data_IF_772374216174
#
_entry.id   IF_772374216174
#
_cell.length_a   1.000
_cell.length_b   1.000
_cell.length_c   1.000
_cell.angle_alpha   90.00
_cell.angle_beta   90.00
_cell.angle_gamma   90.00
#
_symmetry.space_group_name_H-M   'P 1'
#
loop_
_entity.id
_entity.type
_entity.pdbx_description
1 polymer ?
#
# COMPACT_ATOMS: atom_id res chain seq x y z
N UNK A 1 3.29 -5.39 7.16
CA UNK A 1 4.00 -6.66 6.70
C UNK A 1 4.29 -7.12 5.14
N UNK A 2 5.52 -7.14 4.82
CA UNK A 2 5.77 -7.77 3.31
C UNK A 2 5.08 -9.21 3.24
N UNK A 3 4.22 -9.01 1.87
CA UNK A 3 3.09 -10.00 1.76
C UNK A 3 4.47 -11.44 1.01
N UNK A 4 5.60 -10.90 -0.14
CA UNK A 4 5.79 -11.81 -0.57
C UNK A 4 7.58 -11.45 -0.47
N UNK A 5 8.80 -11.86 -0.73
CA UNK A 5 10.14 -11.96 -0.67
C UNK A 5 10.48 -13.12 -1.67
N UNK A 6 11.39 -12.18 -2.61
CA UNK A 6 12.09 -12.60 -3.63
C UNK A 6 13.83 -13.10 -3.00
N UNK A 7 14.16 -13.92 -3.81
CA UNK A 7 15.48 -14.71 -3.12
C UNK A 7 16.59 -15.15 -3.57
N UNK A 8 17.30 -14.72 -4.61
CA UNK A 8 18.48 -15.33 -5.43
C UNK A 8 19.19 -16.48 -4.44
N UNK A 9 18.82 -18.15 -5.39
CA UNK A 9 19.57 -18.97 -4.56
C UNK A 9 21.10 -19.22 -4.97
N UNK A 10 21.79 -19.05 -3.36
CA UNK A 10 23.07 -19.40 -3.60
C UNK A 10 23.58 -20.14 -4.65
N UNK A 11 25.33 -19.48 -5.29
CA UNK A 11 25.53 -20.53 -6.09
C UNK A 11 24.88 -21.16 -7.95
N UNK A 12 23.37 -20.65 -7.26
CA UNK A 12 22.85 -20.74 -8.69
C UNK A 12 22.54 -18.74 -9.32
N UNK A 13 21.15 -19.50 -10.65
CA UNK A 13 20.84 -17.65 -11.31
C UNK A 13 19.33 -17.70 -10.78
N UNK A 14 18.96 -18.98 -10.18
CA UNK A 14 17.71 -18.91 -9.81
C UNK A 14 17.16 -17.96 -8.69
N UNK A 15 15.52 -17.86 -8.96
CA UNK A 15 14.97 -17.16 -7.67
C UNK A 15 14.05 -17.58 -7.33
N UNK A 16 14.02 -17.55 -6.26
CA UNK A 16 12.79 -18.24 -5.32
C UNK A 16 11.91 -17.19 -4.85
N UNK A 17 10.56 -17.40 -5.23
CA UNK A 17 9.27 -16.75 -4.59
C UNK A 17 9.17 -17.34 -3.16
N UNK A 18 9.15 -16.30 -2.35
CA UNK A 18 8.59 -16.33 -1.18
C UNK A 18 7.55 -16.30 -0.59
N UNK A 19 6.07 -16.61 -0.06
CA UNK A 19 4.73 -15.92 0.22
C UNK A 19 4.26 -15.71 1.69
N UNK A 20 3.81 -14.76 2.20
CA UNK A 20 3.49 -14.98 3.69
C UNK A 20 2.24 -15.50 3.59
N UNK A 21 1.82 -16.41 4.47
CA UNK A 21 0.60 -17.33 4.70
C UNK A 21 -0.42 -16.32 5.90
N UNK A 22 -1.26 -16.94 6.34
CA UNK A 22 -2.11 -15.93 7.23
C UNK A 22 -0.90 -15.96 8.44
N UNK A 23 -0.71 -16.36 8.43
CA UNK A 23 0.19 -15.89 10.21
C UNK A 23 1.36 -15.21 10.03
N UNK A 24 1.57 -14.87 8.81
CA UNK A 24 2.80 -13.97 8.47
C UNK A 24 3.97 -14.48 7.89
N UNK A 25 3.80 -16.32 8.25
CA UNK A 25 5.20 -16.80 8.00
C UNK A 25 5.26 -17.06 6.73
N UNK A 26 6.80 -16.79 6.34
CA UNK A 26 7.21 -16.93 4.28
C UNK A 26 7.45 -18.43 4.26
N UNK A 27 6.99 -19.00 3.00
CA UNK A 27 6.92 -20.17 2.76
C UNK A 27 7.82 -19.83 0.97
N UNK A 28 8.34 -20.91 0.71
CA UNK A 28 8.61 -20.76 -0.62
C UNK A 28 7.78 -21.31 -1.28
N UNK A 29 7.06 -20.82 -2.82
CA UNK A 29 6.18 -21.14 -2.89
C UNK A 29 6.41 -21.91 -4.86
N UNK A 30 7.48 -21.51 -5.35
CA UNK A 30 8.19 -21.56 -6.56
C UNK A 30 9.65 -20.84 -7.08
N UNK A 31 10.65 -21.92 -6.98
CA UNK A 31 12.05 -21.52 -7.37
C UNK A 31 12.03 -21.43 -9.22
N UNK A 32 11.93 -20.34 -9.39
CA UNK A 32 12.26 -19.54 -11.01
C UNK A 32 13.64 -19.93 -11.71
N UNK A 33 13.57 -20.68 -12.74
CA UNK A 33 14.86 -21.01 -13.80
C UNK A 33 15.01 -19.49 -14.98
N UNK A 34 16.05 -19.39 -15.33
CA UNK A 34 16.50 -18.44 -15.84
C UNK A 34 15.48 -18.43 -17.41
N UNK A 35 14.35 -19.06 -17.63
CA UNK A 35 13.61 -19.23 -18.57
C UNK A 35 12.67 -18.70 -18.16
N UNK A 36 12.11 -18.62 -16.67
CA UNK A 36 10.85 -18.60 -16.17
C UNK A 36 11.03 -16.92 -15.66
N UNK A 37 12.33 -16.61 -15.47
CA UNK A 37 12.22 -15.07 -15.15
C UNK A 37 12.21 -13.76 -16.17
N UNK A 38 12.14 -13.90 -17.01
CA UNK A 38 12.00 -13.40 -18.26
C UNK A 38 10.80 -13.30 -18.71
N UNK A 39 9.97 -12.03 -19.21
CA UNK A 39 8.56 -12.40 -20.25
C UNK A 39 9.34 -12.50 -21.32
N UNK A 40 8.43 -13.88 -22.07
CA UNK A 40 8.90 -14.14 -23.15
C UNK A 40 7.72 -14.17 -24.10
N UNK A 41 7.54 -12.88 -25.15
CA UNK A 41 6.62 -12.68 -25.95
C UNK A 41 5.82 -13.28 -26.21
N UNK A 42 5.68 -14.70 -26.70
CA UNK A 42 5.33 -15.47 -27.28
C UNK A 42 4.95 -17.38 -26.53
N UNK A 43 5.31 -17.69 -25.40
CA UNK A 43 5.36 -18.66 -25.02
C UNK A 43 3.56 -18.39 -23.93
N UNK A 44 3.39 -17.13 -23.62
CA UNK A 44 2.07 -17.20 -22.89
C UNK A 44 0.93 -18.02 -23.34
N UNK A 45 0.30 -17.91 -24.68
CA UNK A 45 -0.76 -18.85 -25.28
C UNK A 45 -0.22 -20.27 -25.73
N UNK A 46 1.03 -20.61 -25.44
CA UNK A 46 1.20 -22.10 -25.96
C UNK A 46 1.93 -23.23 -25.16
N UNK A 47 2.34 -22.58 -23.82
CA UNK A 47 3.35 -23.53 -22.74
C UNK A 47 2.72 -23.40 -21.60
N UNK A 48 1.94 -22.30 -21.27
CA UNK A 48 1.57 -22.57 -19.78
C UNK A 48 2.66 -22.37 -18.40
N UNK A 49 3.94 -22.03 -18.97
CA UNK A 49 5.23 -22.20 -18.34
C UNK A 49 5.19 -20.80 -16.81
N UNK A 50 5.86 -20.77 -15.71
CA UNK A 50 5.76 -20.21 -14.86
C UNK A 50 6.29 -19.01 -15.31
N UNK A 51 5.95 -17.86 -14.93
CA UNK A 51 6.73 -16.45 -15.09
C UNK A 51 6.53 -15.87 -13.56
N UNK A 52 7.66 -15.60 -13.06
CA UNK A 52 8.24 -14.90 -11.86
C UNK A 52 7.39 -13.37 -11.83
N UNK A 53 7.39 -12.53 -12.80
CA UNK A 53 6.51 -10.89 -12.90
C UNK A 53 5.36 -11.12 -12.99
N UNK A 54 4.93 -12.33 -13.76
CA UNK A 54 3.22 -12.29 -13.66
C UNK A 54 3.19 -13.00 -12.63
N UNK A 55 3.45 -14.09 -11.76
CA UNK A 55 3.17 -14.58 -10.72
C UNK A 55 3.16 -13.36 -9.35
N UNK A 56 4.58 -12.56 -9.49
CA UNK A 56 4.10 -11.53 -8.45
C UNK A 56 2.95 -10.50 -8.63
N UNK A 57 2.94 -10.12 -10.09
CA UNK A 57 1.44 -9.45 -10.17
C UNK A 57 0.46 -10.09 -9.87
N UNK A 58 0.06 -11.52 -9.83
CA UNK A 58 -1.36 -12.04 -9.01
C UNK A 58 -0.93 -12.10 -7.81
N UNK A 59 -0.21 -12.30 -6.90
CA UNK A 59 -0.20 -12.41 -5.65
C UNK A 59 0.12 -10.64 -5.78
N UNK A 60 0.25 -9.83 -5.90
CA UNK A 60 -0.67 -7.95 -5.76
C UNK A 60 -1.53 -7.99 -5.84
N UNK A 61 -2.34 -8.27 -7.09
CA UNK A 61 -3.69 -8.20 -7.32
C UNK A 61 -4.31 -9.24 -6.37
N UNK A 62 -3.95 -9.20 -5.75
CA UNK A 62 -4.80 -10.17 -4.30
C UNK A 62 -4.69 -11.75 -4.17
N UNK A 63 -4.57 -12.30 -5.15
CA UNK A 63 -4.69 -13.83 -5.53
C UNK A 63 -3.85 -14.35 -4.73
N UNK A 64 -3.87 -15.36 -3.89
CA UNK A 64 -3.20 -16.49 -3.74
C UNK A 64 -2.49 -17.60 -4.78
N UNK A 65 -0.78 -17.64 -4.07
CA UNK A 65 0.12 -18.06 -4.82
C UNK A 65 -0.69 -19.30 -4.67
N UNK A 66 0.10 -20.40 -6.01
CA UNK A 66 -0.45 -21.67 -6.49
C UNK A 66 1.15 -22.56 -5.58
N UNK A 67 0.79 -23.11 -4.07
CA UNK A 67 1.76 -23.43 -3.58
C UNK A 67 2.36 -24.79 -4.43
N UNK A 68 3.29 -24.95 -4.69
CA UNK A 68 3.59 -26.29 -5.00
C UNK A 68 4.71 -26.99 -3.48
N UNK A 69 3.63 -27.85 -2.98
CA UNK A 69 4.37 -28.64 -1.18
C UNK A 69 5.84 -29.38 -2.09
N UNK A 70 7.25 -28.77 -2.14
CA UNK A 70 8.35 -30.01 -2.29
C UNK A 70 9.01 -29.82 -1.15
N UNK A 71 9.69 -29.95 -0.76
CA UNK A 71 10.93 -29.89 0.15
C UNK A 71 11.85 -29.81 -0.25
N UNK A 72 12.00 -30.13 -1.60
CA UNK A 72 13.34 -29.59 -2.51
C UNK A 72 13.46 -28.16 -2.73
N UNK A 73 12.11 -27.30 -2.76
CA UNK A 73 11.80 -26.35 -2.81
C UNK A 73 12.48 -25.39 -1.55
N UNK A 74 12.32 -25.64 -0.85
CA UNK A 74 12.54 -25.12 0.79
C UNK A 74 13.52 -25.49 1.24
N UNK A 75 14.27 -26.70 0.75
CA UNK A 75 16.15 -26.95 1.07
C UNK A 75 16.25 -26.23 0.10
N UNK A 76 16.50 -25.61 -1.29
CA UNK A 76 16.93 -25.01 -2.19
C UNK A 76 16.77 -23.60 -1.91
N UNK A 77 15.76 -22.92 -1.40
CA UNK A 77 15.57 -21.69 -1.54
C UNK A 77 16.06 -21.06 -0.12
N UNK A 78 16.35 -22.07 1.20
CA UNK A 78 16.79 -22.03 2.31
C UNK A 78 18.14 -20.01 2.51
N UNK A 79 18.72 -20.99 1.32
CA UNK A 79 20.36 -19.87 2.03
C UNK A 79 20.60 -18.70 0.71
N UNK A 80 19.09 -18.27 0.36
CA UNK A 80 19.39 -17.52 -0.60
C UNK A 80 19.84 -16.08 -0.30
N UNK A 81 20.06 -14.99 -0.94
CA UNK A 81 19.89 -13.71 -0.56
C UNK A 81 18.98 -12.65 -1.25
N UNK A 82 18.52 -12.45 -0.55
CA UNK A 82 16.99 -11.15 -0.60
C UNK A 82 17.16 -10.53 -2.28
N UNK A 83 16.80 -9.96 -3.22
CA UNK A 83 16.45 -9.06 -4.08
C UNK A 83 14.89 -8.42 -4.26
N UNK A 84 15.16 -7.11 -4.75
CA UNK A 84 13.69 -6.54 -4.47
C UNK A 84 13.42 -6.66 -6.25
N UNK A 85 11.55 -6.88 -6.25
CA UNK A 85 11.47 -7.04 -7.42
C UNK A 85 11.97 -5.68 -8.86
N UNK A 86 12.50 -4.77 -8.34
CA UNK A 86 12.67 -3.14 -8.95
C UNK A 86 13.98 -3.82 -9.68
N UNK A 87 15.17 -4.84 -8.90
CA UNK A 87 16.23 -4.42 -9.33
C UNK A 87 16.01 -5.89 -10.14
N UNK A 88 15.42 -6.95 -9.96
CA UNK A 88 14.67 -7.92 -10.77
C UNK A 88 14.47 -7.43 -12.20
N UNK A 89 13.48 -6.71 -12.28
CA UNK A 89 12.93 -6.17 -14.04
C UNK A 89 14.06 -5.05 -14.33
N UNK A 90 14.79 -4.75 -13.48
CA UNK A 90 16.25 -3.63 -14.01
C UNK A 90 16.91 -4.91 -14.70
N UNK A 91 17.50 -5.92 -14.01
CA UNK A 91 18.07 -7.40 -14.85
C UNK A 91 17.94 -7.64 -15.90
N UNK A 92 16.43 -7.59 -15.90
CA UNK A 92 15.24 -8.18 -17.50
C UNK A 92 15.77 -7.52 -18.44
N UNK A 93 15.63 -5.90 -18.01
CA UNK A 93 15.66 -5.24 -19.32
C UNK A 93 17.12 -4.80 -19.40
N UNK A 94 17.88 -4.95 -19.04
CA UNK A 94 19.47 -4.78 -19.38
C UNK A 94 20.03 -6.47 -20.05
N UNK A 95 18.91 -7.35 -20.03
CA UNK A 95 19.45 -8.77 -20.51
C UNK A 95 18.72 -7.98 -21.87
N UNK A 96 17.45 -7.95 -21.76
CA UNK A 96 17.13 -7.70 -23.33
C UNK A 96 17.43 -6.64 -24.57
N UNK A 97 18.04 -5.55 -23.31
CA UNK A 97 19.00 -4.26 -24.06
C UNK A 97 20.32 -4.97 -24.73
N UNK A 98 20.69 -6.25 -24.15
CA UNK A 98 22.69 -6.67 -24.99
C UNK A 98 22.23 -7.60 -25.77
N UNK A 99 21.06 -7.95 -26.40
CA UNK A 99 20.86 -8.61 -27.65
C UNK A 99 21.11 -9.80 -27.68
N UNK A 100 20.78 -10.51 -26.81
CA UNK A 100 21.09 -12.12 -27.23
C UNK A 100 20.11 -12.90 -27.88
N UNK A 101 20.46 -12.47 -29.18
CA UNK A 101 20.32 -13.51 -30.33
C UNK A 101 18.31 -13.15 -30.78
N UNK A 102 17.72 -12.31 -29.63
CA UNK A 102 16.41 -12.63 -30.37
C UNK A 102 15.94 -11.25 -29.75
N UNK A 103 16.07 -10.14 -30.16
CA UNK A 103 15.59 -8.80 -29.47
C UNK A 103 14.21 -8.74 -29.52
N UNK A 104 13.35 -9.70 -30.45
CA UNK A 104 11.74 -9.49 -30.72
C UNK A 104 11.42 -10.20 -29.32
N UNK A 105 11.56 -10.98 -28.84
CA UNK A 105 11.26 -11.28 -27.11
C UNK A 105 11.50 -11.06 -25.81
N UNK A 106 12.20 -9.96 -26.20
CA UNK A 106 12.09 -9.18 -25.20
C UNK A 106 11.81 -7.78 -24.92
N UNK A 107 10.88 -7.50 -25.84
CA UNK A 107 10.22 -6.12 -26.11
C UNK A 107 9.82 -5.28 -24.69
N UNK A 108 8.58 -6.08 -24.17
CA UNK A 108 8.28 -5.57 -22.82
C UNK A 108 9.15 -5.89 -22.10
N UNK A 109 10.62 -6.44 -21.63
CA UNK A 109 11.09 -6.56 -20.58
C UNK A 109 11.59 -5.04 -20.51
N UNK A 110 11.96 -3.84 -21.33
CA UNK A 110 12.61 -2.97 -21.19
C UNK A 110 12.04 -1.92 -20.66
N UNK A 111 10.50 -2.11 -20.90
CA UNK A 111 9.68 -1.12 -19.22
C UNK A 111 9.28 -1.96 -18.51
N UNK A 112 9.36 -2.96 -18.01
CA UNK A 112 8.78 -3.73 -17.22
C UNK A 112 8.60 -3.37 -16.42
N UNK A 113 9.49 -2.63 -14.95
CA UNK A 113 9.39 -2.34 -14.20
C UNK A 113 7.83 -0.97 -14.36
N UNK A 114 8.34 0.11 -15.26
CA UNK A 114 7.31 1.08 -15.19
C UNK A 114 5.58 0.28 -15.98
N UNK A 115 5.31 -1.10 -16.19
CA UNK A 115 4.03 -1.82 -16.77
C UNK A 115 3.78 -2.24 -15.64
N UNK A 116 4.70 -3.02 -14.76
CA UNK A 116 4.56 -3.45 -13.61
C UNK A 116 3.77 -2.38 -12.25
N UNK A 117 4.39 -1.61 -12.36
CA UNK A 117 4.04 -0.48 -11.15
C UNK A 117 2.98 0.44 -11.79
N UNK A 118 2.58 0.83 -13.01
CA UNK A 118 1.50 1.21 -13.46
C UNK A 118 0.26 0.15 -13.00
N UNK A 119 0.31 -1.21 -13.53
CA UNK A 119 -0.64 -1.87 -13.10
C UNK A 119 -1.25 -2.03 -11.50
N UNK A 120 -0.41 -2.06 -10.73
CA UNK A 120 -0.22 -2.33 -9.41
C UNK A 120 -1.18 -0.57 -8.82
N UNK A 121 -0.92 0.39 -9.47
CA UNK A 121 -0.64 1.62 -9.49
C UNK A 121 -2.90 2.06 -9.70
N UNK A 122 -3.06 1.50 -10.77
CA UNK A 122 -4.13 1.00 -11.23
C UNK A 122 -5.34 -0.05 -10.00
N UNK A 123 -5.05 -0.43 -9.42
CA UNK A 123 -5.42 -1.75 -9.16
C UNK A 123 -5.53 -0.82 -7.48
N UNK A 124 -4.21 -0.19 -7.10
CA UNK A 124 -4.53 -0.32 -5.47
C UNK A 124 -5.37 0.85 -5.41
N UNK A 125 -5.28 2.02 -6.47
CA UNK A 125 -6.09 2.79 -6.02
C UNK A 125 -7.84 3.06 -6.26
N UNK A 126 -8.22 3.37 -5.16
CA UNK A 126 -9.81 3.03 -5.62
C UNK A 126 -11.01 4.42 -5.07
N UNK A 127 -10.83 5.48 -5.67
CA UNK A 127 -11.03 7.26 -5.77
C UNK A 127 -12.79 7.03 -5.44
N UNK A 128 -13.48 5.68 -5.88
CA UNK A 128 -14.84 5.91 -5.97
C UNK A 128 -15.59 4.92 -5.12
N UNK A 129 -14.82 4.38 -4.56
CA UNK A 129 -14.82 2.99 -3.56
C UNK A 129 -15.49 3.73 -2.53
N UNK A 130 -16.80 3.30 -1.50
CA UNK A 130 -17.66 3.48 -0.23
C UNK A 130 -16.46 3.48 0.76
N UNK A 131 -16.83 5.13 1.51
CA UNK A 131 -16.02 5.07 2.89
C UNK A 131 -16.47 4.06 4.40
N UNK A 132 -15.06 3.48 4.41
CA UNK A 132 -14.71 2.74 5.12
C UNK A 132 -15.20 3.26 6.80
N UNK A 133 -16.61 3.74 7.17
CA UNK A 133 -17.13 4.14 8.80
C UNK A 133 -17.57 3.60 9.56
N UNK A 134 -18.23 2.33 9.56
CA UNK A 134 -18.64 1.18 10.00
C UNK A 134 -17.37 0.33 10.58
N UNK A 135 -16.47 1.12 11.71
CA UNK A 135 -15.19 0.20 12.21
C UNK A 135 -15.45 -0.24 13.64
N UNK A 136 -16.84 0.02 14.13
CA UNK A 136 -17.26 0.33 15.71
C UNK A 136 -17.57 -1.76 15.82
N UNK A 137 -17.79 -2.03 16.99
CA UNK A 137 -18.24 -3.34 17.83
C UNK A 137 -17.18 -4.59 17.01
N UNK A 138 -18.20 -5.06 16.18
CA UNK A 138 -17.92 -6.22 15.94
C UNK A 138 -17.19 -6.42 14.36
N UNK A 139 -17.19 -5.44 13.60
CA UNK A 139 -16.60 -4.82 12.25
C UNK A 139 -15.28 -3.88 12.70
N UNK A 140 -14.15 -4.39 13.88
CA UNK A 140 -13.37 -3.55 13.78
C UNK A 140 -11.76 -3.66 13.17
N UNK A 141 -10.95 -2.78 13.06
CA UNK A 141 -9.86 -3.81 11.84
C UNK A 141 -9.04 -4.60 12.47
N UNK A 142 -9.19 -5.04 14.02
CA UNK A 142 -8.99 -5.77 15.13
C UNK A 142 -9.36 -7.49 14.53
N UNK A 143 -10.52 -7.79 14.22
CA UNK A 143 -11.25 -8.72 14.11
C UNK A 143 -11.91 -8.82 12.78
N UNK A 144 -13.38 -8.24 12.28
CA UNK A 144 -13.72 -8.78 11.20
C UNK A 144 -14.10 -7.94 10.14
N UNK A 145 -13.34 -7.06 10.28
CA UNK A 145 -13.45 -5.83 8.79
C UNK A 145 -13.52 -6.64 7.29
N UNK A 146 -14.09 -6.62 6.52
CA UNK A 146 -14.21 -7.36 5.34
C UNK A 146 -12.78 -6.55 4.71
N UNK A 147 -12.41 -5.40 4.81
CA UNK A 147 -11.45 -4.51 3.76
C UNK A 147 -10.59 -5.12 4.34
N UNK A 148 -10.00 -5.74 5.57
CA UNK A 148 -8.84 -5.62 6.51
C UNK A 148 -7.63 -6.35 5.83
N UNK A 149 -7.73 -7.33 4.94
CA UNK A 149 -6.50 -7.58 4.35
C UNK A 149 -6.20 -7.18 3.13
N UNK A 150 -7.07 -6.03 1.99
CA UNK A 150 -7.06 -5.56 0.94
C UNK A 150 -6.01 -4.39 1.07
N UNK A 151 -4.73 -4.46 -0.02
CA UNK A 151 -3.80 -3.49 0.30
C UNK A 151 -4.42 -1.75 0.31
N UNK A 152 -3.98 -0.89 1.22
CA UNK A 152 -4.41 0.64 1.49
C UNK A 152 -4.44 1.38 0.19
N UNK A 153 -5.50 1.81 -0.02
CA UNK A 153 -5.44 3.37 -1.39
C UNK A 153 -3.98 3.95 -0.85
N UNK A 154 -2.51 4.13 -1.74
CA UNK A 154 -2.29 5.14 -1.41
C UNK A 154 -2.61 6.74 -0.95
N UNK A 155 -3.81 7.29 -2.00
CA UNK A 155 -4.47 8.18 -1.67
C UNK A 155 -5.61 8.50 -1.22
N UNK A 156 -6.21 7.30 0.32
CA UNK A 156 -7.37 7.92 0.61
C UNK A 156 -6.71 8.40 2.00
N UNK A 157 -7.98 9.21 2.85
CA UNK A 157 -7.85 9.74 4.05
C UNK A 157 -8.11 8.92 4.90
N UNK A 158 -7.07 8.79 6.00
CA UNK A 158 -6.93 8.01 7.36
C UNK A 158 -7.74 8.69 8.40
N UNK A 159 -8.49 8.36 9.03
CA UNK A 159 -8.92 9.17 10.36
C UNK A 159 -8.37 8.24 11.39
N UNK A 160 -7.96 8.87 12.67
CA UNK A 160 -7.86 8.07 13.95
C UNK A 160 -8.73 8.84 14.87
N UNK A 161 -8.14 8.43 16.04
CA UNK A 161 -8.50 8.72 17.48
C UNK A 161 -9.97 9.13 17.29
N UNK A 162 -11.03 8.99 15.86
CA UNK A 162 -12.04 9.35 16.25
C UNK A 162 -13.60 9.28 17.50
N UNK A 163 -13.06 7.91 17.80
CA UNK A 163 -13.63 6.84 18.93
C UNK A 163 -13.22 6.52 20.30
N UNK A 164 -11.86 7.05 20.31
CA UNK A 164 -10.93 7.10 21.17
C UNK A 164 -10.71 7.96 22.41
N UNK A 165 -11.28 8.92 21.82
CA UNK A 165 -11.15 10.61 22.43
C UNK A 165 -11.68 10.49 23.56
N UNK A 166 -11.24 11.20 24.98
CA UNK A 166 -12.09 11.42 26.20
C UNK A 166 -12.80 12.44 26.33
N UNK A 167 -12.58 13.67 25.21
CA UNK A 167 -13.05 14.54 25.43
C UNK A 167 -13.30 14.67 23.81
N UNK A 168 -14.46 14.96 22.75
CA UNK A 168 -14.60 15.12 21.71
C UNK A 168 -14.54 16.74 20.77
N UNK A 169 -14.43 17.61 21.62
CA UNK A 169 -14.59 18.75 21.78
C UNK A 169 -12.99 19.62 21.94
N UNK A 170 -12.26 18.29 22.72
CA UNK A 170 -11.03 19.07 23.37
C UNK A 170 -9.73 18.30 22.63
N UNK A 171 -10.21 17.27 22.29
CA UNK A 171 -9.37 16.10 22.02
C UNK A 171 -8.92 16.17 20.41
N UNK A 172 -7.78 16.32 19.74
CA UNK A 172 -8.05 16.02 18.22
C UNK A 172 -8.02 14.91 17.81
N UNK A 173 -8.80 14.94 16.61
CA UNK A 173 -9.12 14.07 15.44
C UNK A 173 -7.77 13.58 14.66
N UNK A 174 -6.71 12.84 14.67
CA UNK A 174 -5.93 12.14 13.43
C UNK A 174 -6.10 12.14 12.12
N UNK A 175 -5.59 13.08 11.24
CA UNK A 175 -6.36 13.21 9.59
C UNK A 175 -4.99 12.82 9.07
N UNK A 176 -4.98 12.14 8.35
CA UNK A 176 -3.90 11.71 7.08
C UNK A 176 -4.36 11.65 5.66
N UNK A 177 -3.46 12.35 4.74
CA UNK A 177 -3.92 12.56 3.57
C UNK A 177 -2.74 11.29 3.19
N UNK A 178 -3.14 9.85 2.58
CA UNK A 178 -2.53 9.11 2.01
C UNK A 178 -1.46 8.53 2.84
N UNK A 179 -0.83 7.39 2.69
CA UNK A 179 0.15 6.50 3.19
C UNK A 179 1.59 7.06 3.57
N UNK A 180 1.95 7.84 2.64
CA UNK A 180 3.12 8.97 2.68
C UNK A 180 3.12 9.53 3.95
N UNK A 181 1.86 10.44 4.23
CA UNK A 181 1.50 11.59 5.34
C UNK A 181 0.96 10.57 6.69
N UNK A 182 0.82 9.34 6.53
CA UNK A 182 0.90 8.11 8.03
C UNK A 182 2.56 8.04 8.55
N UNK A 183 3.12 7.65 7.54
CA UNK A 183 4.52 7.07 7.40
C UNK A 183 5.68 8.49 8.09
N UNK A 184 5.28 9.31 7.21
CA UNK A 184 6.38 10.83 8.21
C UNK A 184 5.83 11.28 9.50
N UNK A 185 4.54 11.10 10.02
CA UNK A 185 3.79 11.32 10.95
C UNK A 185 4.57 10.81 12.23
N UNK A 186 4.04 9.19 11.96
CA UNK A 186 4.64 8.18 12.66
C UNK A 186 6.51 8.04 13.06
N UNK A 187 6.63 8.06 11.74
CA UNK A 187 8.43 8.47 11.54
C UNK A 187 8.71 9.31 12.87
N UNK A 188 8.31 11.07 13.00
CA UNK A 188 8.49 11.95 13.88
C UNK A 188 7.80 11.60 15.24
N UNK A 189 7.25 10.69 15.08
CA UNK A 189 6.16 10.38 16.95
C UNK A 189 7.05 9.11 17.40
N UNK A 190 7.79 8.27 16.76
CA UNK A 190 7.98 6.83 17.33
C UNK A 190 9.67 7.04 18.24
N UNK A 191 9.69 5.71 18.40
CA UNK A 191 11.32 5.56 19.11
C UNK A 191 12.16 4.96 18.30
N UNK A 192 13.36 5.21 18.25
CA UNK A 192 14.34 4.36 17.13
C UNK A 192 13.66 2.63 16.93
N UNK A 193 12.79 1.59 18.15
CA UNK A 193 12.29 0.55 18.08
C UNK A 193 11.70 0.57 16.92
N UNK A 194 10.65 1.12 16.26
CA UNK A 194 9.59 0.86 15.17
C UNK A 194 10.07 1.81 14.35
N UNK A 195 10.45 2.19 14.45
CA UNK A 195 11.11 3.18 12.98
C UNK A 195 11.97 2.25 11.38
N UNK A 196 12.65 1.04 11.87
CA UNK A 196 13.05 -0.18 10.63
C UNK A 196 11.85 -0.41 10.51
N UNK A 197 10.75 -0.65 11.13
CA UNK A 197 9.67 -1.21 10.63
C UNK A 197 8.95 -0.70 9.35
N UNK A 198 8.82 0.46 10.15
CA UNK A 198 8.11 1.66 8.98
C UNK A 198 8.87 1.98 8.25
N UNK A 199 10.34 1.92 8.02
CA UNK A 199 10.92 2.39 6.68
C UNK A 199 11.24 0.93 6.00
N UNK A 200 11.08 -0.21 6.47
CA UNK A 200 10.79 -1.15 5.83
C UNK A 200 9.66 -1.03 4.64
N UNK A 201 8.18 -1.00 5.45
CA UNK A 201 7.26 -1.05 4.57
C UNK A 201 7.18 0.19 3.73
N UNK A 202 7.50 1.34 3.97
CA UNK A 202 7.72 2.70 2.99
C UNK A 202 9.18 2.22 1.71
N UNK A 203 10.02 1.31 1.66
CA UNK A 203 10.98 0.68 1.22
C UNK A 203 10.50 -0.56 0.16
N UNK A 204 9.24 -1.21 0.86
CA UNK A 204 8.87 -1.95 0.20
C UNK A 204 7.36 -2.09 -1.01
N UNK A 205 7.24 -1.01 -0.45
CA UNK A 205 6.40 0.07 -1.46
C UNK A 205 7.07 0.44 -3.06
N UNK A 206 8.34 1.00 -2.49
CA UNK A 206 8.82 1.71 -3.75
C UNK A 206 9.77 0.39 -4.58
N UNK A 207 9.73 -0.66 -4.03
CA UNK A 207 10.73 -1.78 -4.49
C UNK A 207 9.90 -2.82 -5.23
N UNK A 208 9.31 -3.05 -4.17
CA UNK A 208 8.61 -3.98 -4.43
C UNK A 208 6.86 -3.98 -4.89
N UNK A 209 6.58 -2.86 -4.67
CA UNK A 209 4.99 -2.51 -5.20
C UNK A 209 4.06 -2.96 -4.28
N UNK A 210 4.88 -3.25 -2.72
CA UNK A 210 3.74 -4.21 -1.67
C UNK A 210 3.56 -3.27 -0.60
N UNK A 211 2.41 -2.62 -1.26
CA UNK A 211 1.47 -1.94 -0.54
C UNK A 211 1.20 -2.69 0.75
N UNK A 212 0.89 -2.05 2.22
CA UNK A 212 0.77 -2.24 3.70
C UNK A 212 -0.93 -2.39 3.51
N UNK A 213 -1.32 -3.29 4.07
CA UNK A 213 -2.81 -3.60 4.22
C UNK A 213 -3.83 -2.59 5.06
N UNK A 214 -4.98 -2.88 4.68
CA UNK A 214 -5.24 -1.41 6.17
C UNK A 214 -5.54 -1.69 7.58
N UNK A 215 -4.91 -3.34 7.72
CA UNK A 215 -4.87 -3.69 9.37
C UNK A 215 -3.53 -3.30 9.81
N UNK A 216 -2.37 -3.39 9.25
CA UNK A 216 -1.37 -2.68 8.71
C UNK A 216 -1.24 -1.33 9.24
N UNK A 217 -2.14 -0.41 8.52
CA UNK A 217 -2.15 0.84 9.15
C UNK A 217 -2.96 1.36 10.10
N UNK A 218 -3.95 0.40 10.02
CA UNK A 218 -4.53 0.36 11.53
C UNK A 218 -3.71 0.26 12.92
N UNK A 219 -3.01 -0.94 12.78
CA UNK A 219 -2.06 -1.20 13.71
C UNK A 219 -0.54 -0.42 14.14
N UNK A 220 -0.20 0.12 12.46
CA UNK A 220 1.05 0.92 13.04
C UNK A 220 0.25 2.54 13.96
N UNK A 221 -0.88 3.20 13.41
CA UNK A 221 -1.41 3.94 14.06
C UNK A 221 -2.57 3.47 15.72
N UNK A 222 -1.77 2.20 16.09
CA UNK A 222 -2.98 1.63 17.28
C UNK A 222 -4.52 2.04 17.30
N UNK A 223 -5.08 2.05 16.12
CA UNK A 223 -6.31 2.23 16.09
C UNK A 223 -6.99 1.54 15.67
N UNK A 224 -7.79 0.13 16.16
CA UNK A 224 -8.67 -0.36 15.64
C UNK A 224 -10.01 0.17 15.22
N UNK A 225 -9.90 1.27 15.40
CA UNK A 225 -11.37 2.16 14.75
C UNK A 225 -11.48 2.94 13.69
N UNK A 226 -9.91 3.11 12.89
CA UNK A 226 -9.62 4.25 11.82
C UNK A 226 -10.79 4.10 10.93
N UNK A 227 -11.03 4.73 10.08
CA UNK A 227 -11.86 5.19 9.40
C UNK A 227 -11.18 5.62 7.96
N UNK A 228 -11.46 5.12 6.60
CA UNK A 228 -11.03 5.63 5.42
C UNK A 228 -11.96 6.04 4.73
N UNK A 229 -11.39 7.13 3.97
CA UNK A 229 -12.69 7.78 2.69
C UNK A 229 -11.52 8.09 1.47
N UNK A 230 -12.09 7.16 0.40
CA UNK A 230 -11.28 7.24 -1.13
C UNK A 230 -10.93 8.30 -1.61
N UNK A 231 -11.82 9.80 -1.09
CA UNK A 231 -11.66 11.14 -2.23
C UNK A 231 -11.87 11.90 -0.53
N UNK A 232 -11.63 13.71 -1.36
CA UNK A 232 -12.13 14.50 -0.42
C UNK A 232 -13.20 14.90 -0.10
N UNK A 233 -14.08 14.95 -1.01
CA UNK A 233 -15.87 14.60 -0.85
C UNK A 233 -15.86 13.67 0.10
N UNK A 234 -16.15 12.64 -0.05
CA UNK A 234 -16.52 11.73 0.87
C UNK A 234 -16.32 11.70 2.48
N UNK A 235 -14.85 12.34 2.50
CA UNK A 235 -14.71 13.04 4.09
C UNK A 235 -15.33 13.89 4.19
N UNK A 236 -15.48 15.30 3.50
CA UNK A 236 -16.18 16.44 4.05
C UNK A 236 -17.24 16.54 4.07
N UNK A 237 -18.27 15.06 2.98
CA UNK A 237 -20.05 14.79 3.34
C UNK A 237 -19.89 14.34 4.45
N UNK A 238 -19.11 13.33 4.65
CA UNK A 238 -19.32 12.35 6.27
C UNK A 238 -18.91 13.16 7.73
N UNK A 239 -18.38 14.38 7.58
CA UNK A 239 -17.96 15.64 8.68
C UNK A 239 -18.93 16.57 8.70
N UNK A 240 -19.92 16.89 7.70
CA UNK A 240 -20.79 17.78 7.66
C UNK A 240 -22.03 16.97 8.32
N UNK A 241 -22.10 15.77 7.92
CA UNK A 241 -23.23 14.71 8.26
C UNK A 241 -23.20 14.43 9.86
N UNK A 242 -21.79 13.88 10.32
CA UNK A 242 -21.92 13.72 11.89
C UNK A 242 -21.96 14.81 12.62
N UNK A 243 -21.17 16.32 12.18
CA UNK A 243 -21.50 17.59 12.91
C UNK A 243 -23.04 18.04 13.11
N UNK A 244 -23.57 17.27 12.05
CA UNK A 244 -25.24 18.02 12.03
C UNK A 244 -25.91 16.84 13.55
N UNK A 245 -25.17 15.77 13.46
CA UNK A 245 -25.40 14.80 14.53
C UNK A 245 -25.20 14.90 15.99
N UNK A 246 -23.68 15.56 15.98
CA UNK A 246 -23.35 16.61 17.26
C UNK A 246 -23.01 15.01 18.44
N UNK A 247 -23.06 13.62 17.75
CA UNK A 247 -22.55 12.33 18.67
C UNK A 247 -21.12 12.08 18.65
N UNK A 248 -20.51 12.20 17.47
CA UNK A 248 -18.95 12.07 17.39
C UNK A 248 -17.85 13.31 17.15
N UNK A 249 -17.97 13.88 16.03
CA UNK A 249 -17.84 14.79 15.27
C UNK A 249 -18.54 16.23 15.91
N UNK A 250 -18.47 17.35 15.96
CA UNK A 250 -18.80 18.82 16.15
C UNK A 250 -18.22 19.51 15.22
N UNK A 251 -18.63 21.02 14.81
CA UNK A 251 -18.07 21.67 14.08
C UNK A 251 -17.13 21.99 14.50
N UNK A 252 -16.72 22.50 15.84
CA UNK A 252 -15.44 22.86 16.51
C UNK A 252 -14.49 21.43 17.25
N UNK A 253 -14.99 20.56 16.33
CA UNK A 253 -13.84 19.27 17.02
C UNK A 253 -12.58 19.87 16.68
N UNK A 254 -11.57 19.65 17.56
CA UNK A 254 -9.89 19.89 16.87
C UNK A 254 -9.93 18.45 15.96
N UNK A 255 -8.96 18.75 14.41
CA UNK A 255 -8.20 18.20 13.69
C UNK A 255 -6.91 18.88 13.35
N UNK A 256 -6.38 17.44 13.70
CA UNK A 256 -4.46 17.68 13.23
C UNK A 256 -4.10 16.51 11.88
N UNK A 257 -4.16 17.57 11.36
CA UNK A 257 -4.20 17.27 9.52
C UNK A 257 -2.76 17.00 8.95
N UNK A 258 -2.59 15.59 8.64
CA UNK A 258 -0.85 15.52 8.47
C UNK A 258 -0.77 15.57 6.66
N UNK A 259 -0.49 16.02 5.79
CA UNK A 259 -0.34 15.92 4.26
C UNK A 259 1.19 15.66 4.05
N UNK A 260 1.09 15.39 1.84
CA UNK A 260 2.05 15.36 1.70
C UNK A 260 1.77 17.00 0.58
N UNK A 261 2.50 17.93 1.18
CA UNK A 261 2.15 19.28 0.08
C UNK A 261 1.95 19.31 -1.41
N UNK A 262 0.86 19.72 -2.05
CA UNK A 262 1.13 19.39 -3.38
C UNK A 262 2.11 20.94 -3.79
N UNK A 263 3.29 20.20 -4.39
CA UNK A 263 4.32 21.68 -5.06
C UNK A 263 3.76 22.69 -5.78
N UNK A 264 2.45 22.43 -6.45
CA UNK A 264 2.12 23.42 -7.66
C UNK A 264 1.01 23.90 -6.97
N UNK A 265 0.59 23.50 -6.03
CA UNK A 265 -0.30 24.87 -5.63
C UNK A 265 0.49 25.87 -4.25
N UNK A 266 0.16 27.27 -4.51
CA UNK A 266 0.21 28.33 -3.71
C UNK A 266 -0.26 28.26 -2.52
N UNK A 267 0.78 28.39 -1.42
CA UNK A 267 0.72 28.29 0.15
C UNK A 267 -0.43 29.43 0.14
N UNK A 268 -0.41 30.42 -0.60
CA UNK A 268 -1.76 31.35 -0.32
C UNK A 268 -2.72 31.40 -0.88
N UNK A 269 -3.20 30.11 -1.18
CA UNK A 269 -4.77 29.82 -1.62
C UNK A 269 -5.02 28.55 -0.72
N UNK A 270 -6.63 29.05 -0.29
CA UNK A 270 -7.21 28.47 0.39
C UNK A 270 -7.59 27.35 0.69
N UNK A 271 -7.04 26.04 -0.58
CA UNK A 271 -7.14 24.82 -0.57
C UNK A 271 -5.53 24.44 -0.41
N UNK A 272 -4.96 25.52 -0.25
CA UNK A 272 -3.56 24.53 0.74
C UNK A 272 -3.47 23.70 1.82
N UNK A 273 -2.46 22.87 1.85
CA UNK A 273 -2.64 22.19 3.20
C UNK A 273 -1.15 21.57 3.41
N UNK A 274 -1.04 22.69 4.21
CA UNK A 274 0.90 22.27 4.72
C UNK A 274 0.61 21.02 5.18
N UNK A 275 2.11 20.38 5.79
CA UNK A 275 2.51 19.19 5.99
C UNK A 275 1.82 18.69 7.47
N UNK A 276 1.70 19.82 8.01
CA UNK A 276 1.34 19.54 9.18
C UNK A 276 0.27 20.57 9.61
N UNK A 277 -0.88 20.73 10.14
CA UNK A 277 -1.63 21.98 10.39
C UNK A 277 -2.88 21.55 11.34
N UNK A 278 -2.85 22.37 12.57
CA UNK A 278 -4.47 22.31 13.52
C UNK A 278 -5.08 22.82 12.79
N UNK A 279 -6.76 22.35 12.72
CA UNK A 279 -7.81 23.15 12.24
C UNK A 279 -9.01 22.38 13.29
N UNK A 280 -10.21 23.40 12.69
CA UNK A 280 -11.03 22.65 13.38
C UNK A 280 -12.20 21.49 12.11
N UNK A 281 -13.03 20.46 12.55
CA UNK A 281 -13.18 19.35 11.40
C UNK A 281 -14.37 20.12 9.98
N UNK A 282 -14.88 21.27 10.61
CA UNK A 282 -15.32 22.06 10.30
C UNK A 282 -14.87 23.04 9.17
N UNK A 283 -13.66 23.47 9.26
CA UNK A 283 -12.63 24.28 8.34
C UNK A 283 -11.80 22.89 7.45
N UNK A 284 -11.64 21.83 7.66
CA UNK A 284 -11.44 21.18 7.14
C UNK A 284 -12.18 20.58 5.91
N UNK A 285 -13.23 20.12 6.39
CA UNK A 285 -14.43 19.73 5.56
C UNK A 285 -14.75 20.75 4.39
N UNK A 286 -14.56 22.18 4.76
CA UNK A 286 -14.32 23.12 3.61
C UNK A 286 -12.92 23.03 2.75
N UNK A 287 -11.91 23.18 3.54
CA UNK A 287 -10.71 23.15 2.67
C UNK A 287 -10.93 21.92 1.15
N UNK A 288 -11.20 21.12 2.09
CA UNK A 288 -11.17 19.63 1.29
C UNK A 288 -12.41 19.71 -0.36
N UNK A 289 -13.69 20.52 -0.08
CA UNK A 289 -14.74 20.54 -0.47
C UNK A 289 -15.94 21.75 -0.33
N UNK A 290 -15.26 23.02 -1.05
CA UNK A 290 -15.94 24.19 -0.73
C UNK A 290 -17.01 23.97 -1.30
N UNK A 291 -18.45 24.74 -0.29
CA UNK A 291 -19.58 24.91 -1.00
C UNK A 291 -19.67 25.39 -1.67
N UNK A 292 -20.50 25.21 -2.83
CA UNK A 292 -20.52 26.33 -4.09
C UNK A 292 -21.41 27.39 -3.24
N UNK A 293 -20.93 28.54 -3.09
CA UNK A 293 -22.00 29.81 -3.09
C UNK A 293 -23.23 29.73 -4.13
N UNK A 294 -24.19 29.65 -3.25
CA UNK A 294 -25.62 29.36 -4.03
C UNK A 294 -25.76 31.11 -3.69
#
# INVERSE_FOLDING_TARGET
>A
MTRYELRIITGTRDIALWVAGDGGELRPVHVYGEHEQYPLTTDRYYTNLPNLFLDVLDLLDGNDATVVDDERIETAASDGKTVSLKNLAQRAAHAAADGSGNARRFKDARSLWALMSNHVAVHVRRPDDEPIVDVRRTKNWKKNQPMRGVPVDPDAWFVSSVYSRSNQRKNPVAVYRGIDAVFNALMGELDETAVPTLSRARDAISVNLDYPTYADVAGALDDSNMLVFHNDRTLADWIRERSKEQEVIFPDTPAQVYTIPDPTVDEDDPAYLPAESVMTMSHLANVLAPREQS
#
